data_IF_750357531880
#
_entry.id   IF_750357531880
#
_cell.length_a   1.000
_cell.length_b   1.000
_cell.length_c   1.000
_cell.angle_alpha   90.00
_cell.angle_beta   90.00
_cell.angle_gamma   90.00
#
_symmetry.space_group_name_H-M   'P 1'
#
loop_
_entity.id
_entity.type
_entity.pdbx_description
1 polymer ?
#
# COMPACT_ATOMS: atom_id res chain seq x y z
N UNK A 1 -22.79 8.30 6.31
CA UNK A 1 -22.89 6.89 6.66
C UNK A 1 -21.22 7.13 7.83
N UNK A 2 -20.61 6.59 8.94
CA UNK A 2 -19.71 7.61 9.18
C UNK A 2 -18.21 6.65 7.92
N UNK A 3 -17.43 7.61 8.12
CA UNK A 3 -16.48 7.28 8.00
C UNK A 3 -15.83 7.75 6.03
N UNK A 4 -17.23 7.85 5.32
CA UNK A 4 -17.30 8.72 3.91
C UNK A 4 -16.60 9.94 3.63
N UNK A 5 -16.43 10.48 4.56
CA UNK A 5 -16.14 12.13 4.68
C UNK A 5 -14.89 12.13 5.38
N UNK A 6 -14.15 13.37 5.57
CA UNK A 6 -13.25 14.20 6.13
C UNK A 6 -14.13 14.97 7.17
N UNK A 7 -13.24 15.26 8.42
CA UNK A 7 -14.16 16.36 8.99
C UNK A 7 -14.24 18.41 8.67
N UNK A 8 -13.93 17.55 7.00
CA UNK A 8 -14.31 19.46 6.42
C UNK A 8 -15.25 18.76 5.31
N UNK A 9 -15.85 17.49 5.20
CA UNK A 9 -17.42 16.70 4.29
C UNK A 9 -16.61 17.05 2.57
N UNK A 10 -15.50 16.33 2.69
CA UNK A 10 -14.85 16.24 1.60
C UNK A 10 -14.33 14.89 1.57
N UNK A 11 -14.79 14.08 0.40
CA UNK A 11 -14.51 13.02 -0.44
C UNK A 11 -13.74 12.07 0.66
N UNK A 12 -13.70 10.67 1.45
CA UNK A 12 -12.50 10.20 2.19
C UNK A 12 -12.70 8.57 2.00
N UNK A 13 -13.65 8.35 1.66
CA UNK A 13 -13.73 6.91 0.75
C UNK A 13 -14.03 6.97 -0.45
N UNK A 14 -12.58 6.78 -1.02
CA UNK A 14 -12.68 6.95 -2.64
C UNK A 14 -12.61 5.65 -3.27
N UNK A 15 -12.82 4.50 -2.98
CA UNK A 15 -12.95 3.31 -3.23
C UNK A 15 -13.60 2.26 -2.57
N UNK A 16 -14.33 1.80 -2.66
CA UNK A 16 -15.19 0.65 -1.80
C UNK A 16 -15.90 -0.67 -3.15
N UNK A 17 -15.17 -1.02 -3.37
CA UNK A 17 -15.01 -2.62 -4.07
C UNK A 17 -15.03 -3.96 -4.20
N UNK A 18 -16.16 -4.66 -4.39
CA UNK A 18 -16.52 -5.98 -4.10
C UNK A 18 -15.17 -6.62 -5.05
N UNK A 19 -14.20 -7.16 -4.83
CA UNK A 19 -13.00 -7.75 -5.80
C UNK A 19 -13.59 -9.08 -5.46
N UNK A 20 -14.58 -10.23 -5.05
CA UNK A 20 -15.07 -11.63 -5.14
C UNK A 20 -16.38 -11.16 -4.39
N UNK A 21 -16.92 -12.60 -3.90
CA UNK A 21 -18.64 -12.25 -2.82
C UNK A 21 -18.12 -12.38 -1.90
N UNK A 22 -16.76 -12.46 -1.44
CA UNK A 22 -16.11 -12.56 0.06
C UNK A 22 -15.06 -11.30 0.35
N UNK A 23 -14.31 -10.96 -0.85
CA UNK A 23 -13.82 -10.11 -0.85
C UNK A 23 -13.73 -8.64 -1.36
N UNK A 24 -14.07 -7.79 -0.57
CA UNK A 24 -14.35 -5.97 -0.56
C UNK A 24 -12.61 -5.77 -0.39
N UNK A 25 -12.11 -4.36 -0.78
CA UNK A 25 -11.18 -3.49 -0.75
C UNK A 25 -12.14 -2.34 -0.56
N UNK A 26 -11.34 -1.27 0.26
CA UNK A 26 -11.88 -0.10 0.62
C UNK A 26 -10.48 0.94 0.89
N UNK A 27 -10.68 2.12 0.17
CA UNK A 27 -9.38 2.88 -0.20
C UNK A 27 -9.85 4.45 0.11
N UNK A 28 -8.79 4.71 1.65
CA UNK A 28 -9.01 5.57 2.12
C UNK A 28 -8.15 7.02 1.72
N UNK A 29 -8.34 7.35 1.29
CA UNK A 29 -7.58 8.78 1.05
C UNK A 29 -8.47 10.44 0.64
N UNK A 30 -7.57 11.11 0.23
CA UNK A 30 -7.99 12.19 -0.41
C UNK A 30 -7.57 12.36 -1.43
N UNK A 31 -8.41 13.58 -2.45
CA UNK A 31 -7.94 13.57 -3.78
C UNK A 31 -6.31 14.06 -3.32
N UNK A 32 -6.00 14.73 -2.99
CA UNK A 32 -4.67 15.72 -2.72
C UNK A 32 -4.07 14.44 -2.43
N UNK A 33 -3.75 13.92 -1.62
CA UNK A 33 -3.08 12.23 -0.95
C UNK A 33 -2.87 11.39 -2.14
N UNK A 34 -3.92 10.86 -3.10
CA UNK A 34 -3.59 10.52 -4.34
C UNK A 34 -2.74 10.80 -5.45
N UNK A 35 -3.44 12.34 -5.42
CA UNK A 35 -2.24 13.22 -6.62
C UNK A 35 -0.65 12.88 -6.22
N UNK A 36 -0.43 13.53 -4.07
CA UNK A 36 1.14 13.48 -4.25
C UNK A 36 1.45 12.03 -4.21
N UNK A 37 0.79 11.11 -4.23
CA UNK A 37 1.14 9.22 -4.21
C UNK A 37 1.59 9.10 -5.48
N UNK A 38 0.76 9.64 -6.81
CA UNK A 38 0.99 9.29 -8.34
C UNK A 38 2.57 10.38 -8.42
N UNK A 39 2.72 11.33 -8.00
CA UNK A 39 3.60 12.16 -8.43
C UNK A 39 5.13 11.75 -7.83
N UNK A 40 4.76 10.95 -6.79
CA UNK A 40 5.84 10.26 -6.22
C UNK A 40 7.15 9.35 -6.88
N UNK A 41 7.96 10.07 -6.76
CA UNK A 41 9.47 9.12 -7.31
C UNK A 41 9.55 7.89 -6.62
N UNK A 42 9.29 8.15 -5.26
CA UNK A 42 9.90 7.22 -4.07
C UNK A 42 8.51 6.76 -3.07
N UNK A 43 8.27 5.53 -2.78
CA UNK A 43 7.12 5.63 -1.99
C UNK A 43 7.94 3.96 -1.17
N UNK A 44 7.38 5.00 -0.21
CA UNK A 44 7.51 3.87 1.61
C UNK A 44 6.39 3.45 1.91
N UNK A 45 6.05 1.94 1.73
CA UNK A 45 5.15 1.20 2.16
C UNK A 45 5.29 0.53 3.44
N UNK A 46 4.08 0.59 4.53
CA UNK A 46 4.63 0.46 6.12
C UNK A 46 2.67 -0.85 5.60
N UNK A 47 3.20 -1.95 6.16
CA UNK A 47 1.72 -2.94 6.10
C UNK A 47 1.90 -4.34 6.33
N UNK A 48 1.17 -5.11 6.91
CA UNK A 48 0.58 -6.24 7.65
C UNK A 48 0.05 -7.07 6.54
N UNK A 49 0.54 -7.62 5.34
CA UNK A 49 -0.10 -8.34 4.76
C UNK A 49 0.09 -9.47 4.41
N UNK A 50 -0.64 -10.94 5.28
CA UNK A 50 -0.85 -12.16 5.24
C UNK A 50 -1.27 -12.69 3.80
N UNK A 51 -1.72 -11.24 2.45
CA UNK A 51 -2.26 -11.71 1.25
C UNK A 51 -1.89 -10.07 0.84
N UNK A 52 -1.66 -10.49 -0.30
CA UNK A 52 -1.91 -8.83 -1.51
C UNK A 52 -2.21 -8.96 -2.57
N UNK A 53 -3.83 -8.84 -2.95
CA UNK A 53 -4.47 -8.40 -4.17
C UNK A 53 -3.59 -8.11 -5.37
N UNK A 54 -3.26 -8.82 -6.59
CA UNK A 54 -2.73 -8.59 -7.37
C UNK A 54 -3.76 -7.28 -7.89
N UNK A 55 -3.43 -5.74 -7.93
CA UNK A 55 -3.93 -4.87 -8.23
C UNK A 55 -2.89 -4.42 -9.40
N UNK A 56 -3.60 -4.20 -10.71
CA UNK A 56 -2.49 -2.96 -11.57
C UNK A 56 -2.58 -1.75 -11.31
N UNK A 57 -1.53 -1.28 -10.47
CA UNK A 57 -1.03 0.38 -10.22
C UNK A 57 -0.40 0.90 -11.70
N UNK A 58 -0.91 1.44 -12.34
CA UNK A 58 -0.26 2.47 -13.40
C UNK A 58 0.40 3.38 -12.52
N UNK A 59 1.54 2.71 -11.67
CA UNK A 59 2.78 3.97 -11.33
C UNK A 59 3.89 3.95 -11.69
N UNK A 60 4.23 5.06 -11.61
CA UNK A 60 5.66 5.53 -12.76
C UNK A 60 6.51 5.43 -11.21
N UNK A 61 6.41 5.24 -9.98
CA UNK A 61 7.24 5.31 -9.23
C UNK A 61 8.80 4.28 -9.31
N UNK A 62 10.15 4.98 -9.11
CA UNK A 62 11.50 4.72 -9.69
C UNK A 62 11.66 4.13 -8.65
N UNK A 63 11.39 4.18 -7.15
CA UNK A 63 11.83 3.54 -5.98
C UNK A 63 10.54 3.12 -4.99
N UNK A 64 10.81 2.04 -4.42
CA UNK A 64 9.60 1.39 -3.67
C UNK A 64 10.40 1.25 -2.09
N UNK A 65 10.18 1.12 -1.03
CA UNK A 65 10.20 0.83 0.58
C UNK A 65 9.53 -0.25 1.16
N UNK A 66 9.39 -1.04 1.46
CA UNK A 66 8.28 -1.84 1.96
C UNK A 66 9.05 -3.00 2.73
N UNK A 67 8.01 -3.27 3.68
CA UNK A 67 8.07 -4.34 4.69
C UNK A 67 8.31 -5.76 3.86
N UNK A 68 9.11 -6.37 4.86
CA UNK A 68 9.72 -7.96 4.77
C UNK A 68 8.22 -8.95 4.39
N UNK A 69 7.54 -8.73 3.46
CA UNK A 69 6.05 -9.37 3.25
C UNK A 69 6.47 -10.31 2.10
N UNK A 70 6.34 -11.09 1.63
CA UNK A 70 6.60 -11.82 0.81
C UNK A 70 5.36 -12.06 -0.38
N UNK A 71 4.51 -11.85 0.16
CA UNK A 71 2.97 -11.43 -1.00
C UNK A 71 3.03 -9.94 -1.32
N UNK A 72 3.67 -8.66 -0.76
CA UNK A 72 3.95 -7.81 -1.27
C UNK A 72 4.83 -7.31 -1.95
N UNK A 73 6.36 -8.44 -1.64
CA UNK A 73 7.35 -7.99 -3.02
C UNK A 73 7.11 -8.81 -4.07
N UNK A 74 6.49 -9.82 -4.25
CA UNK A 74 5.91 -10.58 -4.86
C UNK A 74 4.90 -9.02 -6.40
N UNK A 75 4.15 -8.46 -5.34
CA UNK A 75 3.09 -7.85 -5.96
C UNK A 75 3.76 -6.39 -6.61
N UNK A 76 5.07 -6.02 -6.10
CA UNK A 76 5.97 -5.01 -6.43
C UNK A 76 6.38 -4.96 -7.46
N UNK A 77 6.94 -6.37 -7.58
CA UNK A 77 7.58 -6.90 -8.70
C UNK A 77 6.93 -7.06 -9.95
N UNK A 78 5.73 -7.25 -9.93
CA UNK A 78 5.03 -7.89 -11.09
C UNK A 78 4.13 -6.12 -11.62
N UNK A 79 3.65 -5.86 -10.68
CA UNK A 79 2.93 -4.65 -11.22
C UNK A 79 3.61 -3.47 -11.08
N UNK A 80 5.00 -2.95 -10.28
CA UNK A 80 6.04 -1.60 -10.83
C UNK A 80 6.87 -2.26 -11.79
N UNK A 81 7.12 -2.65 -12.50
CA UNK A 81 7.53 -2.80 -13.58
C UNK A 81 8.99 -1.89 -13.79
N UNK A 82 10.32 -2.37 -13.40
CA UNK A 82 11.55 -1.29 -13.79
C UNK A 82 11.87 -0.18 -12.42
N UNK A 83 11.09 -0.04 -10.92
CA UNK A 83 10.99 0.28 -9.86
C UNK A 83 12.37 -0.78 -9.46
N UNK A 84 13.09 0.33 -8.20
CA UNK A 84 14.14 -0.18 -7.61
C UNK A 84 13.47 -0.57 -6.35
N UNK A 85 12.74 -2.20 -6.05
CA UNK A 85 12.70 -2.26 -4.48
C UNK A 85 13.51 -2.34 -3.57
N UNK A 86 13.66 -1.98 -2.39
CA UNK A 86 14.04 -2.22 -1.01
C UNK A 86 13.22 -2.31 0.23
N UNK A 87 13.45 -3.77 0.84
CA UNK A 87 12.91 -4.04 2.39
C UNK A 87 13.41 -2.89 3.38
N UNK A 88 12.37 -2.70 3.75
CA UNK A 88 12.57 -1.95 5.36
C UNK A 88 13.40 -2.86 6.40
N UNK A 89 14.58 -2.44 6.93
CA UNK A 89 15.82 -3.14 7.90
C UNK A 89 15.05 -2.68 9.19
N UNK A 90 14.23 -1.88 9.26
CA UNK A 90 14.05 -1.14 10.58
C UNK A 90 12.77 -2.10 11.00
N UNK A 91 12.23 -2.65 10.34
CA UNK A 91 10.60 -3.09 10.57
C UNK A 91 11.06 -4.81 10.41
N UNK A 92 12.16 -4.67 9.91
CA UNK A 92 12.89 -6.64 9.93
C UNK A 92 13.28 -6.21 11.54
N UNK A 93 14.31 -5.80 11.59
CA UNK A 93 15.18 -5.83 13.02
C UNK A 93 13.95 -5.62 13.90
N UNK A 94 13.05 -4.87 14.14
CA UNK A 94 12.10 -5.24 14.82
C UNK A 94 11.11 -5.99 15.48
N UNK A 95 10.72 -6.63 14.08
CA UNK A 95 10.17 -7.75 13.87
C UNK A 95 10.76 -8.91 14.76
N UNK A 96 12.43 -9.06 14.34
CA UNK A 96 12.91 -10.75 14.73
C UNK A 96 13.42 -10.19 16.31
N UNK A 97 13.44 -8.78 17.08
CA UNK A 97 13.48 -8.49 18.41
C UNK A 97 12.29 -8.90 18.93
N UNK A 98 11.20 -8.79 18.65
CA UNK A 98 9.94 -8.92 19.31
C UNK A 98 9.92 -10.58 18.85
N UNK A 99 10.13 -11.33 18.50
CA UNK A 99 10.33 -13.12 18.35
C UNK A 99 11.58 -13.61 18.91
N UNK A 100 12.34 -12.92 19.80
CA UNK A 100 13.26 -13.18 20.80
C UNK A 100 12.98 -12.85 22.22
N UNK A 101 12.23 -11.92 22.41
CA UNK A 101 11.04 -11.27 23.90
C UNK A 101 10.12 -11.69 24.14
#
# INVERSE_FOLDING_TARGET
>A
EPFTKTLHDDDFLIVDKMITRRQRILLFASREQLKMLLGADTILMDGTFSTCPRVKINSYADAIMSDFEPALITVIAAEFVGATHSSCYFHFTQTVYRAIQ
#
